data_IF_463168886384
#
_entry.id   IF_463168886384
#
_cell.length_a   1.000
_cell.length_b   1.000
_cell.length_c   1.000
_cell.angle_alpha   90.00
_cell.angle_beta   90.00
_cell.angle_gamma   90.00
#
_symmetry.space_group_name_H-M   'P 1'
#
loop_
_entity.id
_entity.type
_entity.pdbx_description
1 polymer ?
#
# COMPACT_ATOMS: atom_id res chain seq x y z
N UNK A 1 14.05 11.71 3.14
CA UNK A 1 13.09 11.83 2.27
C UNK A 1 12.94 10.80 1.57
N UNK A 2 13.31 9.83 1.55
CA UNK A 2 13.07 8.24 0.60
C UNK A 2 11.67 7.36 1.38
N UNK A 3 11.49 7.90 2.84
CA UNK A 3 10.26 7.02 3.42
C UNK A 3 9.33 7.59 2.70
N UNK A 4 8.84 8.90 2.58
CA UNK A 4 7.75 9.46 1.87
C UNK A 4 6.95 8.95 0.71
N UNK A 5 7.71 8.15 0.09
CA UNK A 5 7.45 7.84 -1.13
C UNK A 5 6.50 6.19 -1.12
N UNK A 6 7.24 5.16 -0.19
CA UNK A 6 6.38 3.98 -0.07
C UNK A 6 5.12 4.37 1.05
N UNK A 7 5.32 5.74 1.80
CA UNK A 7 3.94 6.05 2.58
C UNK A 7 2.95 6.19 1.65
N UNK A 8 3.36 6.99 0.43
CA UNK A 8 2.12 7.94 -0.26
C UNK A 8 1.75 6.72 -1.13
N UNK A 9 2.97 5.70 -1.50
CA UNK A 9 2.19 4.56 -2.44
C UNK A 9 1.48 3.70 -1.72
N UNK A 10 1.84 3.34 -0.58
CA UNK A 10 0.41 2.93 0.52
C UNK A 10 -0.82 2.97 0.37
N UNK A 11 -0.52 4.73 0.41
CA UNK A 11 -1.68 5.25 0.57
C UNK A 11 -2.59 4.90 -0.78
N UNK A 12 -2.10 5.23 -1.70
CA UNK A 12 -2.75 5.10 -3.01
C UNK A 12 -3.05 3.73 -3.49
N UNK A 13 -2.49 3.13 -3.34
CA UNK A 13 -2.94 1.64 -3.23
C UNK A 13 -3.94 1.12 -2.58
N UNK A 14 -4.31 1.42 -1.01
CA UNK A 14 -5.08 1.30 0.03
C UNK A 14 -6.71 2.13 -0.90
N UNK A 15 -6.09 3.15 -1.55
CA UNK A 15 -7.47 3.99 -2.25
C UNK A 15 -7.65 3.17 -3.60
N UNK A 16 -7.12 2.98 -3.83
CA UNK A 16 -7.07 1.89 -5.61
C UNK A 16 -7.73 0.89 -5.18
N UNK A 17 -7.57 -0.40 -4.14
CA UNK A 17 -7.95 -1.32 -4.00
C UNK A 17 -9.14 -1.60 -3.74
N UNK A 18 -9.95 -0.12 -3.54
CA UNK A 18 -11.78 -0.03 -3.01
C UNK A 18 -12.49 -0.33 -3.98
N UNK A 19 -11.93 0.05 -5.66
CA UNK A 19 -13.09 -0.36 -6.62
C UNK A 19 -12.67 -1.59 -6.84
N UNK A 20 -11.95 -2.12 -6.21
CA UNK A 20 -12.01 -3.91 -6.50
C UNK A 20 -13.59 -4.66 -5.45
N UNK A 21 -14.83 -5.16 -6.24
CA UNK A 21 -15.50 -5.44 -5.39
C UNK A 21 -15.06 -6.97 -4.93
N UNK A 22 -14.24 -7.51 -5.10
CA UNK A 22 -14.48 -9.01 -4.80
C UNK A 22 -13.21 -8.77 -3.65
N UNK A 23 -14.23 -9.57 -2.22
CA UNK A 23 -12.85 -9.13 -1.44
C UNK A 23 -11.53 -10.26 -1.58
N UNK A 24 -11.72 -11.40 -2.18
CA UNK A 24 -10.52 -12.12 -2.69
C UNK A 24 -9.29 -11.29 -3.38
N UNK A 25 -10.10 -10.65 -4.56
CA UNK A 25 -9.40 -10.11 -5.55
C UNK A 25 -8.49 -8.70 -4.79
N UNK A 26 -9.01 -7.92 -3.90
CA UNK A 26 -9.03 -6.44 -3.10
C UNK A 26 -7.57 -7.25 -2.58
N UNK A 27 -7.45 -8.23 -1.73
CA UNK A 27 -6.55 -8.70 -0.66
C UNK A 27 -5.42 -9.26 -1.59
N UNK A 28 -5.28 -9.82 -2.82
CA UNK A 28 -4.54 -10.43 -3.52
C UNK A 28 -3.21 -8.91 -4.54
N UNK A 29 -4.77 -8.30 -4.80
CA UNK A 29 -4.08 -6.75 -5.37
C UNK A 29 -3.32 -6.36 -4.62
N UNK A 30 -4.20 -5.97 -3.28
CA UNK A 30 -3.05 -5.28 -1.59
C UNK A 30 -1.87 -5.84 -1.72
N UNK A 31 -1.64 -7.42 -1.44
CA UNK A 31 -0.45 -7.71 -1.47
C UNK A 31 0.84 -7.47 -2.99
N UNK A 32 0.14 -7.68 -3.74
CA UNK A 32 0.96 -7.77 -5.24
C UNK A 32 1.10 -6.56 -5.09
N UNK A 33 0.38 -4.98 -5.07
CA UNK A 33 0.61 -3.97 -5.41
C UNK A 33 1.56 -3.38 -4.53
N UNK A 34 1.74 -3.80 -3.60
CA UNK A 34 2.36 -3.54 -2.01
C UNK A 34 3.81 -3.94 -2.59
N UNK A 35 3.74 -5.42 -2.95
CA UNK A 35 5.45 -5.67 -3.24
C UNK A 35 5.95 -4.84 -4.33
N UNK A 36 5.35 -4.75 -5.14
CA UNK A 36 5.92 -3.82 -6.38
C UNK A 36 5.93 -2.42 -6.42
N UNK A 37 5.27 -1.78 -5.73
CA UNK A 37 5.76 -0.51 -5.16
C UNK A 37 6.17 -0.34 -4.25
N UNK A 38 6.63 -0.94 -3.12
CA UNK A 38 8.09 -1.25 -2.49
C UNK A 38 9.24 -1.42 -3.23
N UNK A 39 9.30 -2.06 -4.09
CA UNK A 39 10.32 -2.62 -4.99
C UNK A 39 10.94 -1.04 -5.83
N UNK A 40 9.70 -0.58 -6.12
CA UNK A 40 9.44 0.34 -7.17
C UNK A 40 10.19 2.07 -5.94
N UNK A 41 9.55 1.63 -4.83
CA UNK A 41 10.50 2.85 -4.39
C UNK A 41 11.75 2.83 -3.71
N UNK A 42 12.12 1.84 -3.24
CA UNK A 42 13.67 1.34 -3.05
C UNK A 42 14.46 1.44 -4.31
N UNK A 43 14.26 1.20 -5.42
CA UNK A 43 14.92 1.34 -7.26
C UNK A 43 15.33 3.06 -7.49
N UNK A 44 13.64 3.68 -7.10
CA UNK A 44 13.69 5.03 -7.14
C UNK A 44 14.84 5.75 -6.20
N UNK A 45 14.65 5.59 -4.90
CA UNK A 45 15.75 6.31 -3.98
C UNK A 45 16.97 5.76 -4.10
N UNK A 46 17.45 4.82 -4.45
CA UNK A 46 19.11 3.98 -5.21
C UNK A 46 19.02 3.58 -4.13
N UNK A 47 18.34 2.91 -2.87
CA UNK A 47 18.43 2.40 -1.50
C UNK A 47 19.06 0.74 -1.81
N UNK A 48 18.03 0.37 -3.04
CA UNK A 48 18.22 -0.95 -3.41
C UNK A 48 20.03 -1.36 -4.15
N UNK A 49 20.13 -0.33 -4.46
CA UNK A 49 22.19 -1.11 -4.59
C UNK A 49 22.65 -0.63 -3.70
N UNK A 50 22.07 -0.56 -2.76
CA UNK A 50 22.80 -0.42 -1.23
C UNK A 50 23.00 -1.41 -0.64
N UNK A 51 21.46 -2.30 -0.03
CA UNK A 51 21.05 -2.97 0.40
C UNK A 51 19.99 -3.51 -0.02
N UNK A 52 19.61 -5.38 -0.06
CA UNK A 52 18.39 -5.56 -0.02
C UNK A 52 17.47 -5.45 1.57
N UNK A 53 18.52 -5.01 2.00
CA UNK A 53 17.37 -4.72 3.60
C UNK A 53 16.48 -4.11 3.20
N UNK A 54 16.85 -3.08 2.51
CA UNK A 54 15.53 -1.77 2.24
C UNK A 54 14.08 -2.04 1.46
N UNK A 55 14.74 -2.96 1.22
CA UNK A 55 13.13 -3.59 0.55
C UNK A 55 12.47 -4.49 1.90
N UNK A 56 13.31 -4.84 2.98
CA UNK A 56 12.20 -5.45 4.00
C UNK A 56 11.33 -4.13 5.16
N UNK A 57 12.25 -2.79 4.62
CA UNK A 57 11.55 -1.99 5.28
C UNK A 57 10.56 -1.10 4.14
N UNK A 58 10.66 -0.72 3.41
CA UNK A 58 9.83 -0.42 2.05
C UNK A 58 8.59 -0.82 1.55
N UNK A 59 8.83 -2.57 1.28
CA UNK A 59 7.55 -3.17 1.43
C UNK A 59 6.36 -3.33 2.51
N UNK A 60 6.88 -3.86 3.48
CA UNK A 60 5.96 -3.47 4.73
C UNK A 60 5.23 -2.23 4.82
N UNK A 61 6.11 -1.19 5.07
CA UNK A 61 5.46 0.28 5.07
C UNK A 61 4.27 0.26 3.74
N UNK A 62 5.01 0.16 2.91
CA UNK A 62 3.59 0.25 1.87
C UNK A 62 2.44 -0.53 2.25
N UNK A 63 2.61 -1.54 2.61
CA UNK A 63 1.83 -2.48 2.92
C UNK A 63 0.98 -2.13 4.10
N UNK A 64 1.48 -1.48 4.98
CA UNK A 64 0.92 -1.28 6.17
C UNK A 64 -0.07 0.20 5.75
N UNK A 65 0.31 0.95 5.07
CA UNK A 65 -0.43 2.36 4.41
C UNK A 65 -1.60 1.85 3.88
N UNK A 66 -1.35 0.90 2.50
CA UNK A 66 -2.19 0.22 2.25
C UNK A 66 -3.34 -0.42 2.68
N UNK A 67 -3.10 -1.03 3.61
CA UNK A 67 -3.65 -1.56 4.67
C UNK A 67 -4.60 -0.82 5.45
N UNK A 68 -4.12 -0.12 6.24
CA UNK A 68 -4.54 1.36 7.06
C UNK A 68 -5.26 2.35 6.43
N UNK A 69 -5.14 2.79 5.02
CA UNK A 69 -6.10 3.45 4.09
C UNK A 69 -7.42 2.78 3.85
N UNK A 70 -6.98 1.50 3.44
CA UNK A 70 -8.22 0.36 3.33
C UNK A 70 -9.45 0.19 3.98
N UNK A 71 -8.70 -0.22 5.26
CA UNK A 71 -9.16 0.04 6.53
C UNK A 71 -10.51 0.84 6.84
N UNK A 72 -9.51 2.11 6.64
CA UNK A 72 -10.43 3.66 6.87
C UNK A 72 -11.54 3.48 6.27
N UNK A 73 -11.08 3.63 5.16
CA UNK A 73 -12.19 3.95 3.90
C UNK A 73 -13.44 2.50 3.90
N UNK A 74 -13.27 1.46 4.15
CA UNK A 74 -14.06 0.50 4.57
C UNK A 74 -15.18 0.84 6.17
N UNK A 75 -14.53 1.53 7.10
CA UNK A 75 -14.79 1.94 7.95
C UNK A 75 -15.84 3.11 7.60
N UNK A 76 -15.22 4.28 6.89
CA UNK A 76 -16.30 5.15 6.70
C UNK A 76 -17.12 5.04 5.90
N UNK A 77 -17.09 4.03 4.59
CA UNK A 77 -18.27 3.58 3.60
C UNK A 77 -19.48 2.88 4.88
N UNK A 78 -19.19 2.15 5.97
CA UNK A 78 -20.09 1.09 6.95
C UNK A 78 -20.65 2.33 7.66
N UNK A 79 -20.14 3.79 7.99
CA UNK A 79 -20.81 4.43 8.71
C UNK A 79 -21.55 5.92 7.67
N UNK A 80 -21.59 5.63 6.63
CA UNK A 80 -21.64 6.50 5.56
C UNK A 80 -23.70 5.70 5.10
N UNK A 81 -24.00 5.09 5.67
CA UNK A 81 -25.04 4.19 5.42
C UNK A 81 -26.03 4.32 6.58
N UNK A 82 -26.83 6.19 6.40
CA UNK A 82 -28.40 6.37 6.81
C UNK A 82 -29.04 5.33 6.48
N UNK A 83 -29.93 4.93 7.85
CA UNK A 83 -31.06 4.36 7.35
C UNK A 83 -32.42 5.03 6.35
#
# INVERSE_FOLDING_TARGET
MGELFPVLAGVAIGFVVQFIASARMRTIALIALSIVAGFIASYISGELFLSWDFLLIDIPLVFIGALATSFLLTWQRSRQVPR
#
